data_IF_991372709131
#
_entry.id   IF_991372709131
#
_cell.length_a   1.000
_cell.length_b   1.000
_cell.length_c   1.000
_cell.angle_alpha   90.00
_cell.angle_beta   90.00
_cell.angle_gamma   90.00
#
_symmetry.space_group_name_H-M   'P 1'
#
loop_
_entity.id
_entity.type
_entity.pdbx_description
1 polymer ?
#
# COMPACT_ATOMS: atom_id res chain seq x y z
N UNK A 1 31.55 16.77 -11.62
CA UNK A 1 30.83 15.56 -12.65
C UNK A 1 30.40 17.00 -13.20
N UNK A 2 31.27 17.47 -14.63
CA UNK A 2 30.63 18.57 -15.54
C UNK A 2 29.83 17.84 -16.55
N UNK A 3 28.95 18.59 -16.34
CA UNK A 3 27.34 17.64 -17.54
C UNK A 3 28.20 18.01 -18.65
N UNK A 4 28.22 17.60 -19.81
CA UNK A 4 28.47 17.15 -21.70
C UNK A 4 27.18 18.27 -21.81
N UNK A 5 27.22 19.56 -23.10
CA UNK A 5 26.46 20.20 -23.24
C UNK A 5 25.01 19.69 -24.23
N UNK A 6 25.66 18.02 -24.76
CA UNK A 6 24.52 16.94 -25.12
C UNK A 6 23.69 16.35 -24.70
N UNK A 7 23.71 16.16 -23.44
CA UNK A 7 23.09 15.71 -22.30
C UNK A 7 22.22 16.62 -21.85
N UNK A 8 20.29 15.87 -22.68
CA UNK A 8 19.20 16.79 -22.03
C UNK A 8 18.27 16.00 -21.39
N UNK A 9 19.49 16.38 -19.59
CA UNK A 9 18.67 15.70 -18.53
C UNK A 9 17.74 16.64 -18.33
N UNK A 10 16.60 15.93 -18.31
CA UNK A 10 15.05 16.15 -17.78
C UNK A 10 15.53 16.18 -15.70
N UNK A 11 15.43 16.70 -15.11
CA UNK A 11 15.44 17.01 -13.77
C UNK A 11 13.78 16.81 -12.98
N UNK A 12 13.80 16.27 -12.42
CA UNK A 12 12.46 16.14 -11.39
C UNK A 12 12.83 16.70 -10.23
N UNK A 13 11.98 17.98 -9.30
CA UNK A 13 11.91 18.63 -8.32
C UNK A 13 10.72 18.05 -7.40
N UNK A 14 10.74 17.65 -6.16
CA UNK A 14 9.89 17.05 -5.37
C UNK A 14 9.57 18.19 -4.50
N UNK A 15 10.55 19.55 -4.46
CA UNK A 15 10.25 20.50 -3.40
C UNK A 15 10.61 21.64 -4.07
N UNK A 16 9.79 23.30 -3.83
CA UNK A 16 10.39 24.27 -3.81
C UNK A 16 11.54 24.89 -3.95
N UNK A 17 11.92 24.59 -2.29
CA UNK A 17 12.87 25.03 -2.20
C UNK A 17 14.33 24.61 -2.57
N UNK A 18 14.45 23.60 -3.50
CA UNK A 18 15.47 22.54 -4.38
C UNK A 18 15.53 24.09 -5.53
N UNK A 19 14.27 24.49 -6.04
CA UNK A 19 14.47 24.83 -7.34
C UNK A 19 15.17 26.71 -6.80
N UNK A 20 14.74 27.01 -5.72
CA UNK A 20 15.19 28.69 -5.79
C UNK A 20 16.63 28.33 -5.04
N UNK A 21 17.29 27.31 -4.79
CA UNK A 21 18.66 27.15 -4.32
C UNK A 21 19.34 26.99 -5.68
N UNK A 22 18.72 26.79 -6.40
CA UNK A 22 19.00 26.62 -8.40
C UNK A 22 18.91 27.70 -8.56
N UNK A 23 17.98 28.50 -8.52
CA UNK A 23 18.01 29.59 -8.88
C UNK A 23 19.48 30.84 -8.62
N UNK A 24 19.29 30.69 -7.30
CA UNK A 24 20.09 31.01 -6.12
C UNK A 24 21.92 31.28 -6.54
N UNK A 25 21.69 29.38 -7.04
CA UNK A 25 22.99 29.42 -7.68
C UNK A 25 23.98 29.81 -8.90
N UNK A 26 22.68 29.92 -9.97
CA UNK A 26 22.79 30.77 -11.33
C UNK A 26 23.74 31.70 -11.37
N UNK A 27 24.62 32.32 -12.14
CA UNK A 27 25.85 33.41 -12.06
C UNK A 27 25.34 33.55 -13.20
N UNK A 28 25.18 35.42 -13.01
CA UNK A 28 24.90 36.33 -13.47
C UNK A 28 25.36 37.12 -14.69
N UNK A 29 26.87 36.44 -15.13
CA UNK A 29 28.10 36.75 -16.09
C UNK A 29 27.82 36.03 -16.95
N UNK A 30 27.42 34.99 -16.97
CA UNK A 30 27.14 33.53 -18.56
C UNK A 30 26.07 34.40 -19.06
N UNK A 31 26.15 34.36 -20.39
CA UNK A 31 24.62 34.66 -21.22
C UNK A 31 23.96 33.43 -21.09
N UNK A 32 23.72 32.10 -21.32
CA UNK A 32 23.20 31.09 -21.15
C UNK A 32 22.50 31.10 -19.93
N UNK A 33 22.96 31.40 -18.48
CA UNK A 33 22.68 31.03 -17.12
C UNK A 33 22.08 32.28 -17.01
N UNK A 34 22.38 33.80 -17.48
CA UNK A 34 21.58 34.52 -17.66
C UNK A 34 19.90 34.77 -17.96
N UNK A 35 20.11 34.17 -18.82
CA UNK A 35 18.59 33.91 -19.84
C UNK A 35 17.93 32.53 -19.39
N UNK A 36 18.36 31.72 -18.76
CA UNK A 36 18.09 30.63 -17.81
C UNK A 36 17.31 31.70 -16.24
N UNK A 37 17.78 32.13 -15.51
CA UNK A 37 17.66 32.73 -14.90
C UNK A 37 16.34 33.76 -14.55
N UNK A 38 16.60 34.46 -15.73
CA UNK A 38 15.16 35.76 -15.96
C UNK A 38 14.04 34.62 -16.54
N UNK A 39 14.28 33.30 -17.31
CA UNK A 39 13.13 32.19 -17.59
C UNK A 39 12.56 31.32 -16.23
N UNK A 40 13.81 31.19 -15.63
CA UNK A 40 13.37 30.72 -14.24
C UNK A 40 12.07 31.78 -12.97
N UNK A 41 12.99 32.62 -13.05
CA UNK A 41 12.27 33.99 -12.24
C UNK A 41 10.76 34.15 -13.03
N UNK A 42 10.49 34.38 -14.34
CA UNK A 42 9.72 34.31 -14.68
C UNK A 42 8.21 33.49 -14.51
N UNK A 43 8.91 31.79 -14.38
CA UNK A 43 7.96 30.92 -14.22
C UNK A 43 7.80 30.63 -12.80
N UNK A 44 8.75 30.80 -11.77
CA UNK A 44 8.48 30.82 -10.45
C UNK A 44 7.29 30.52 -9.90
N UNK A 45 6.13 32.02 -10.00
CA UNK A 45 4.50 32.32 -9.77
C UNK A 45 3.94 30.78 -10.48
N UNK A 46 4.15 30.80 -11.12
CA UNK A 46 3.32 29.29 -12.25
C UNK A 46 3.85 28.46 -11.21
N UNK A 47 5.29 27.97 -10.54
CA UNK A 47 5.47 26.80 -10.11
C UNK A 47 4.61 26.88 -9.02
N UNK A 48 5.32 28.10 -8.26
CA UNK A 48 4.73 28.03 -7.18
C UNK A 48 3.20 27.93 -6.25
N UNK A 49 2.55 28.40 -7.91
CA UNK A 49 1.16 27.89 -7.92
C UNK A 49 0.66 26.16 -7.50
N UNK A 50 1.45 25.74 -8.48
CA UNK A 50 1.38 24.02 -8.94
C UNK A 50 2.05 23.46 -7.17
N UNK A 51 2.99 23.69 -6.73
CA UNK A 51 2.96 23.30 -5.26
C UNK A 51 2.01 23.76 -4.43
N UNK A 52 1.52 24.42 -4.54
CA UNK A 52 0.16 24.81 -3.45
C UNK A 52 -1.02 24.46 -3.78
N UNK A 53 -1.30 23.63 -4.98
CA UNK A 53 -2.41 23.07 -5.29
C UNK A 53 -2.23 21.73 -5.04
N UNK A 54 -0.82 21.22 -5.15
CA UNK A 54 -0.33 19.58 -4.59
C UNK A 54 -0.52 19.95 -3.33
N UNK A 55 -0.12 20.81 -2.94
CA UNK A 55 -0.12 20.65 -0.96
C UNK A 55 -1.84 21.09 -0.60
N UNK A 56 -2.52 21.62 -1.15
CA UNK A 56 -4.09 22.12 -1.29
C UNK A 56 -4.60 20.51 -1.01
N UNK A 57 -4.70 20.01 -2.40
CA UNK A 57 -4.95 18.46 -2.58
C UNK A 57 -4.41 17.09 -1.68
N UNK A 58 -3.25 17.23 -1.07
CA UNK A 58 -2.69 16.54 -0.01
C UNK A 58 -3.63 16.91 0.90
N UNK A 59 -3.48 18.19 1.79
CA UNK A 59 -4.27 18.38 2.77
C UNK A 59 -5.77 18.20 3.06
N UNK A 60 -6.62 18.31 1.52
CA UNK A 60 -7.70 18.05 1.50
C UNK A 60 -8.20 16.33 1.34
N UNK A 61 -7.28 15.54 0.94
CA UNK A 61 -7.00 14.18 1.09
C UNK A 61 -7.24 13.65 2.40
N UNK A 62 -6.15 14.64 3.11
CA UNK A 62 -6.19 13.93 4.56
C UNK A 62 -7.18 14.62 5.62
N UNK A 63 -7.83 15.74 5.22
CA UNK A 63 -9.17 16.00 5.62
C UNK A 63 -10.02 15.06 5.38
N UNK A 64 -10.98 14.79 4.49
CA UNK A 64 -12.03 13.94 4.22
C UNK A 64 -11.65 12.96 4.00
N UNK A 65 -12.21 11.69 4.88
CA UNK A 65 -12.06 10.37 5.00
C UNK A 65 -11.24 9.33 4.51
N UNK A 66 -10.63 9.54 3.88
CA UNK A 66 -9.37 8.65 3.48
C UNK A 66 -9.38 7.45 4.46
N UNK A 67 -8.52 7.42 5.96
CA UNK A 67 -8.69 6.60 6.97
C UNK A 67 -9.63 5.80 6.85
N UNK A 68 -10.92 6.02 7.07
CA UNK A 68 -12.03 5.26 7.04
C UNK A 68 -13.33 4.77 6.05
N UNK A 69 -12.62 5.41 4.91
CA UNK A 69 -13.45 4.58 3.65
C UNK A 69 -12.32 3.90 3.08
N UNK A 70 -10.64 4.07 3.52
CA UNK A 70 -9.93 3.11 2.65
C UNK A 70 -9.92 1.98 3.25
N UNK A 71 -9.98 2.03 5.34
CA UNK A 71 -9.53 0.68 5.95
C UNK A 71 -11.06 0.14 5.59
N UNK A 72 -12.02 0.71 5.23
CA UNK A 72 -13.92 -0.22 5.18
C UNK A 72 -12.92 -0.71 3.90
N UNK A 73 -12.84 -0.27 2.46
CA UNK A 73 -12.24 -1.15 1.86
C UNK A 73 -11.37 -2.12 1.87
N UNK A 74 -10.49 -1.92 2.52
CA UNK A 74 -9.18 -2.88 2.76
C UNK A 74 -9.78 -4.17 3.52
N UNK A 75 -10.25 -3.84 4.68
CA UNK A 75 -11.10 -5.00 5.10
C UNK A 75 -12.25 -5.59 4.44
N UNK A 76 -13.13 -4.75 3.70
CA UNK A 76 -14.11 -5.36 3.20
C UNK A 76 -13.07 -6.18 1.56
N UNK A 77 -12.15 -5.86 0.97
CA UNK A 77 -11.21 -6.23 -0.02
C UNK A 77 -11.04 -7.52 0.64
N UNK A 78 -10.52 -7.49 1.78
CA UNK A 78 -9.61 -8.79 2.21
C UNK A 78 -10.79 -9.51 3.06
N UNK A 79 -11.76 -9.39 3.11
CA UNK A 79 -12.85 -10.52 3.52
C UNK A 79 -13.28 -11.05 2.03
N UNK A 80 -13.31 -10.84 1.36
CA UNK A 80 -13.67 -11.34 -0.18
C UNK A 80 -12.79 -12.03 -0.83
N UNK A 81 -11.49 -11.62 -0.51
CA UNK A 81 -10.33 -12.52 -0.70
C UNK A 81 -9.85 -13.58 -0.15
N UNK A 82 -10.52 -14.04 1.51
CA UNK A 82 -10.45 -14.65 2.76
C UNK A 82 -11.41 -15.70 2.38
N UNK A 83 -13.27 -14.97 1.66
CA UNK A 83 -13.94 -15.89 0.82
C UNK A 83 -13.47 -16.87 -0.31
N UNK A 84 -12.36 -16.26 -1.03
CA UNK A 84 -12.69 -16.92 -2.48
C UNK A 84 -11.21 -17.52 -2.13
N UNK A 85 -10.51 -17.73 -0.85
CA UNK A 85 -9.21 -18.48 -1.09
C UNK A 85 -9.93 -19.70 -0.30
N UNK A 86 -11.38 -19.48 0.72
CA UNK A 86 -11.79 -20.89 1.23
C UNK A 86 -12.37 -21.41 0.24
N UNK A 87 -13.07 -20.91 -0.70
CA UNK A 87 -13.74 -21.66 -1.93
C UNK A 87 -13.07 -22.35 -2.68
N UNK A 88 -12.23 -21.79 -3.20
CA UNK A 88 -10.46 -22.66 -3.58
C UNK A 88 -10.04 -23.73 -2.85
N UNK A 89 -9.62 -23.55 -2.07
CA UNK A 89 -9.45 -24.92 -0.83
C UNK A 89 -10.25 -25.74 -0.83
N UNK A 90 -11.57 -25.36 -0.92
CA UNK A 90 -12.39 -27.19 -0.81
C UNK A 90 -13.06 -27.03 -2.19
N UNK A 91 -13.10 -26.36 -2.97
CA UNK A 91 -13.52 -27.05 -4.71
C UNK A 91 -12.17 -27.10 -5.20
N UNK A 92 -10.90 -27.09 -4.95
CA UNK A 92 -9.71 -27.31 -5.70
C UNK A 92 -9.19 -28.80 -4.69
N UNK A 93 -9.54 -29.50 -3.60
CA UNK A 93 -9.43 -30.12 -2.84
C UNK A 93 -8.29 -30.38 -2.35
N UNK A 94 -7.39 -28.88 -2.07
CA UNK A 94 -6.32 -28.42 -1.60
C UNK A 94 -6.33 -28.35 -0.02
N UNK A 95 -7.41 -28.21 0.38
CA UNK A 95 -8.30 -28.02 1.72
C UNK A 95 -9.30 -27.34 2.43
N UNK A 96 -9.65 -26.86 3.31
CA UNK A 96 -10.60 -25.90 3.74
C UNK A 96 -11.61 -26.68 4.99
N UNK A 97 -13.04 -26.07 4.74
CA UNK A 97 -13.68 -26.29 5.97
C UNK A 97 -14.91 -28.03 5.14
N UNK A 98 -14.06 -28.74 5.57
CA UNK A 98 -15.21 -29.75 5.24
C UNK A 98 -16.46 -29.94 5.76
N UNK A 99 -16.53 -30.08 7.38
CA UNK A 99 -17.67 -29.81 7.71
C UNK A 99 -18.38 -28.71 8.03
N UNK A 100 -19.78 -28.23 7.30
CA UNK A 100 -20.72 -27.31 7.13
C UNK A 100 -20.87 -26.11 8.23
N UNK A 101 -20.82 -26.82 9.13
CA UNK A 101 -21.33 -26.34 10.63
C UNK A 101 -19.87 -25.35 10.49
N UNK A 102 -19.12 -25.83 11.03
CA UNK A 102 -17.75 -25.20 11.15
C UNK A 102 -17.51 -23.73 10.09
N UNK A 103 -17.61 -24.20 8.63
CA UNK A 103 -18.01 -23.05 7.47
C UNK A 103 -18.76 -22.14 7.59
N UNK A 104 -20.31 -21.97 8.36
CA UNK A 104 -20.95 -21.69 8.66
C UNK A 104 -20.59 -20.94 9.76
N UNK A 105 -19.77 -21.02 10.86
CA UNK A 105 -19.50 -20.24 12.55
C UNK A 105 -18.47 -19.27 11.57
N UNK A 106 -17.25 -19.94 10.67
CA UNK A 106 -15.89 -19.06 10.31
C UNK A 106 -16.72 -18.18 9.22
N UNK A 107 -17.64 -18.18 8.45
CA UNK A 107 -18.21 -17.06 7.54
C UNK A 107 -19.08 -16.66 8.16
N UNK A 108 -19.85 -16.49 9.64
CA UNK A 108 -20.13 -15.44 10.59
C UNK A 108 -19.66 -14.79 11.24
N UNK A 109 -18.37 -15.50 11.21
CA UNK A 109 -17.09 -14.42 12.00
C UNK A 109 -16.50 -13.31 11.45
N UNK A 110 -16.14 -14.23 10.02
CA UNK A 110 -15.92 -13.01 8.98
C UNK A 110 -16.40 -11.91 8.70
N UNK A 111 -18.04 -11.75 8.47
CA UNK A 111 -18.64 -10.96 8.28
C UNK A 111 -18.68 -10.03 9.49
N UNK A 112 -18.62 -10.45 10.56
CA UNK A 112 -18.92 -9.11 11.96
C UNK A 112 -17.78 -9.01 12.16
N UNK A 113 -16.63 -9.25 11.97
CA UNK A 113 -15.02 -9.02 12.41
C UNK A 113 -14.52 -7.23 11.61
N UNK A 114 -14.53 -6.62 11.82
CA UNK A 114 -14.55 -5.32 11.63
C UNK A 114 -13.12 -4.43 11.51
N UNK A 115 -11.95 -5.52 12.90
CA UNK A 115 -10.69 -4.81 13.27
C UNK A 115 -9.78 -6.18 12.60
N UNK A 116 -8.60 -5.56 12.00
CA UNK A 116 -7.40 -6.25 11.47
C UNK A 116 -6.76 -7.54 12.04
N UNK A 117 -7.01 -7.36 14.14
CA UNK A 117 -6.69 -8.55 14.42
C UNK A 117 -7.78 -9.66 14.24
N UNK A 118 -9.33 -9.51 14.51
CA UNK A 118 -10.15 -11.12 14.54
C UNK A 118 -9.84 -11.11 12.72
N UNK A 119 -9.81 -10.19 11.67
CA UNK A 119 -9.33 -11.03 10.79
C UNK A 119 -7.96 -11.66 10.42
N UNK A 120 -6.47 -11.50 11.17
CA UNK A 120 -5.90 -12.20 11.19
C UNK A 120 -5.88 -13.34 11.98
N UNK A 121 -6.75 -14.02 13.21
CA UNK A 121 -7.30 -14.73 13.70
C UNK A 121 -8.13 -15.67 12.70
N UNK A 122 -8.97 -15.06 11.72
CA UNK A 122 -9.68 -15.75 10.55
C UNK A 122 -8.72 -16.39 9.50
N UNK A 123 -8.11 -15.57 9.00
CA UNK A 123 -6.83 -15.98 8.44
C UNK A 123 -6.23 -16.97 8.80
N UNK A 124 -5.58 -17.73 9.76
CA UNK A 124 -4.60 -18.31 10.77
C UNK A 124 -5.61 -19.97 10.55
N UNK A 125 -6.77 -19.36 11.35
CA UNK A 125 -8.15 -20.62 11.07
C UNK A 125 -8.12 -21.11 9.75
N UNK A 126 -8.12 -20.86 8.44
CA UNK A 126 -8.20 -21.00 7.27
C UNK A 126 -7.14 -21.56 6.69
N UNK A 127 -6.25 -20.89 7.03
CA UNK A 127 -4.46 -21.60 6.61
C UNK A 127 -4.18 -23.33 7.74
N UNK A 128 -5.14 -23.57 8.70
CA UNK A 128 -5.19 -24.47 9.73
C UNK A 128 -5.80 -26.02 8.98
N UNK A 129 -6.73 -25.07 7.68
CA UNK A 129 -7.42 -26.00 6.83
C UNK A 129 -6.55 -27.27 5.87
N UNK A 130 -5.74 -26.26 5.75
CA UNK A 130 -5.14 -26.59 4.73
C UNK A 130 -4.79 -27.67 4.59
N UNK A 131 -4.17 -28.64 3.95
CA UNK A 131 -3.83 -30.54 4.07
C UNK A 131 -2.38 -30.25 3.68
N UNK A 132 -1.75 -30.93 4.81
CA UNK A 132 -0.39 -30.89 5.10
C UNK A 132 0.73 -31.15 4.59
N UNK A 133 0.42 -32.36 2.91
CA UNK A 133 0.84 -32.48 1.69
C UNK A 133 1.33 -30.75 0.65
N UNK A 134 0.69 -29.74 1.24
CA UNK A 134 0.67 -28.49 0.68
C UNK A 134 1.06 -27.77 1.57
N UNK A 135 1.68 -27.73 3.03
CA UNK A 135 2.13 -26.65 3.88
C UNK A 135 3.48 -27.07 3.55
N UNK A 136 4.24 -25.99 3.05
CA UNK A 136 5.52 -26.40 2.72
C UNK A 136 6.39 -24.66 3.45
N UNK A 137 7.04 -24.90 3.97
CA UNK A 137 8.28 -23.40 4.82
C UNK A 137 7.73 -23.72 5.96
N UNK A 138 7.99 -22.04 6.97
CA UNK A 138 7.94 -21.65 8.08
C UNK A 138 6.58 -22.17 8.99
N UNK A 139 5.37 -22.86 7.77
CA UNK A 139 4.34 -23.69 9.28
C UNK A 139 4.45 -25.22 8.72
N UNK A 140 5.35 -25.56 8.57
CA UNK A 140 5.56 -27.25 8.27
C UNK A 140 6.18 -27.52 10.27
N UNK A 141 6.11 -26.49 10.74
CA UNK A 141 6.19 -26.91 12.73
C UNK A 141 5.75 -28.10 12.79
N UNK A 142 6.29 -28.55 13.96
CA UNK A 142 5.83 -30.04 14.06
C UNK A 142 4.78 -30.08 15.66
N UNK A 143 4.74 -28.40 15.67
CA UNK A 143 3.66 -28.49 17.01
C UNK A 143 2.25 -28.32 16.40
N UNK A 144 1.47 -29.16 15.49
CA UNK A 144 0.22 -29.32 15.40
C UNK A 144 -0.07 -30.43 16.54
N UNK A 145 0.44 -30.44 17.33
CA UNK A 145 0.09 -31.46 18.87
C UNK A 145 -0.17 -30.13 19.84
N UNK A 146 0.03 -29.17 19.63
CA UNK A 146 0.04 -28.33 20.99
C UNK A 146 -1.54 -27.68 21.38
N UNK A 147 -1.86 -27.75 20.06
CA UNK A 147 -3.43 -26.45 19.98
C UNK A 147 -4.39 -27.53 20.11
N UNK A 148 -4.78 -28.71 19.96
CA UNK A 148 -5.69 -29.60 19.98
C UNK A 148 -6.30 -29.83 21.23
N UNK A 149 -5.17 -29.40 22.20
CA UNK A 149 -5.99 -29.94 24.02
C UNK A 149 -6.60 -28.03 24.45
N UNK A 150 -6.45 -27.47 23.46
CA UNK A 150 -7.95 -26.03 23.68
C UNK A 150 -9.02 -25.71 23.13
N UNK A 151 -9.41 -27.04 22.12
CA UNK A 151 -10.74 -26.78 22.40
C UNK A 151 -11.15 -28.10 22.02
N UNK A 152 -11.64 -28.37 23.83
CA UNK A 152 -12.23 -29.45 24.48
C UNK A 152 -13.63 -29.14 24.84
#
# INVERSE_FOLDING_TARGET
IIPKDELNQWFIYDDEIIIQQLIQSLNDRGIREHNLLINLKKSMPLIHNEFEQIKKSKNSLEQHDENLELSNDIITSFKTELEDIETRLRLGSLGGFIIPENLLEWQNKLKQSNERIDLGDLLIQLQQTVADKYASGIFNLPDKKIISNLVK
#
